data_IF_164151990857
#
_entry.id   IF_164151990857
#
_cell.length_a   1.000
_cell.length_b   1.000
_cell.length_c   1.000
_cell.angle_alpha   90.00
_cell.angle_beta   90.00
_cell.angle_gamma   90.00
#
_symmetry.space_group_name_H-M   'P 1'
#
loop_
_entity.id
_entity.type
_entity.pdbx_description
1 polymer ?
#
# COMPACT_ATOMS: atom_id res chain seq x y z
N UNK A 1 39.93 11.76 14.11
CA UNK A 1 38.48 11.99 14.36
C UNK A 1 37.84 11.22 13.69
N UNK A 2 37.59 9.62 13.84
CA UNK A 2 36.45 8.74 13.03
C UNK A 2 35.58 9.18 13.50
N UNK A 3 34.85 8.41 12.88
CA UNK A 3 33.27 8.06 12.67
C UNK A 3 32.02 8.88 12.99
N UNK A 4 31.12 9.33 11.66
CA UNK A 4 30.03 9.08 11.86
C UNK A 4 29.88 8.74 10.73
N UNK A 5 29.48 7.81 9.75
CA UNK A 5 28.91 7.32 8.93
C UNK A 5 27.76 7.21 8.78
N UNK A 6 26.47 7.89 9.18
CA UNK A 6 25.34 8.03 8.99
C UNK A 6 24.56 7.04 8.21
N UNK A 7 24.09 5.86 8.23
CA UNK A 7 23.67 4.83 7.32
C UNK A 7 22.36 4.97 7.42
N UNK A 8 22.22 5.65 7.09
CA UNK A 8 20.12 5.76 6.42
C UNK A 8 20.00 4.14 6.27
N UNK A 9 19.66 4.02 7.46
CA UNK A 9 18.49 2.59 7.54
C UNK A 9 17.43 2.91 7.63
N UNK A 10 16.85 4.30 6.95
CA UNK A 10 15.63 4.62 6.44
C UNK A 10 14.94 3.83 5.09
N UNK A 11 14.14 2.42 5.64
CA UNK A 11 12.86 2.19 4.55
C UNK A 11 12.86 3.32 3.89
N UNK A 12 11.86 3.23 2.48
CA UNK A 12 11.35 4.09 1.54
C UNK A 12 9.90 4.93 2.53
N UNK A 13 9.70 4.44 3.12
CA UNK A 13 8.48 4.83 4.16
C UNK A 13 9.30 5.34 5.74
N UNK A 14 9.04 6.74 5.75
CA UNK A 14 9.11 6.72 7.37
C UNK A 14 8.20 7.52 8.28
N UNK A 15 7.62 6.69 9.04
CA UNK A 15 6.66 6.65 9.95
C UNK A 15 6.61 8.09 10.60
N UNK A 16 5.32 8.94 10.22
CA UNK A 16 5.46 10.41 11.73
C UNK A 16 5.32 10.09 12.83
N UNK A 17 5.93 10.87 13.40
CA UNK A 17 6.06 11.07 15.19
C UNK A 17 4.55 10.72 15.78
N UNK A 18 3.45 11.69 14.99
CA UNK A 18 1.59 11.57 15.61
C UNK A 18 1.08 10.02 14.95
N UNK A 19 2.02 9.11 14.39
CA UNK A 19 1.78 8.09 14.25
C UNK A 19 0.86 7.71 12.73
N UNK A 20 0.34 6.69 12.70
CA UNK A 20 -0.43 6.15 11.06
C UNK A 20 -1.46 5.47 11.48
N UNK A 21 -2.76 5.37 10.49
CA UNK A 21 -4.16 4.31 10.83
C UNK A 21 -3.56 3.24 9.56
N UNK A 22 -2.36 2.39 10.22
CA UNK A 22 -2.00 1.33 9.12
C UNK A 22 -3.49 0.81 7.97
N UNK A 23 -4.62 1.12 8.23
CA UNK A 23 -5.80 0.72 7.64
C UNK A 23 -6.30 1.69 6.60
N UNK A 24 -6.27 2.63 6.78
CA UNK A 24 -6.15 3.98 5.99
C UNK A 24 -5.50 3.84 5.14
N UNK A 25 -3.98 3.76 5.30
CA UNK A 25 -2.86 3.46 4.25
C UNK A 25 -3.05 2.54 3.58
N UNK A 26 -3.16 1.30 3.96
CA UNK A 26 -3.72 0.14 3.27
C UNK A 26 -4.97 0.29 2.53
N UNK A 27 -6.61 0.82 2.50
CA UNK A 27 -7.23 1.38 1.73
C UNK A 27 -6.52 2.22 0.28
N UNK A 28 -5.89 2.95 1.16
CA UNK A 28 -5.18 4.68 -0.25
C UNK A 28 -4.73 3.23 -0.89
N UNK A 29 -3.81 2.92 -0.35
CA UNK A 29 -2.73 2.25 -1.37
C UNK A 29 -3.30 0.95 -2.50
N UNK A 30 -4.65 0.14 -2.33
CA UNK A 30 -5.29 -0.63 -2.91
C UNK A 30 -6.16 0.00 -3.93
N UNK A 31 -6.66 1.48 -3.19
CA UNK A 31 -7.24 2.35 -4.72
C UNK A 31 -6.22 2.80 -5.25
N UNK A 32 -5.01 3.30 -5.31
CA UNK A 32 -4.38 3.81 -5.93
C UNK A 32 -3.22 2.62 -7.01
N UNK A 33 -3.59 1.48 -6.42
CA UNK A 33 -2.84 0.11 -7.53
C UNK A 33 -4.31 -0.13 -8.27
N UNK A 34 -5.47 -0.13 -7.82
CA UNK A 34 -6.36 -0.60 -8.75
C UNK A 34 -6.38 0.49 -9.75
N UNK A 35 -6.85 1.81 -9.58
CA UNK A 35 -6.63 2.88 -10.95
C UNK A 35 -5.40 2.86 -11.75
N UNK A 36 -4.01 2.38 -11.19
CA UNK A 36 -3.47 2.25 -11.97
C UNK A 36 -3.12 1.40 -13.21
N UNK A 37 -4.08 -0.01 -12.56
CA UNK A 37 -4.14 -1.48 -13.35
C UNK A 37 -6.09 -1.22 -14.12
N UNK A 38 -6.35 0.34 -13.89
CA UNK A 38 -7.87 0.48 -14.60
C UNK A 38 -8.42 -0.96 -13.98
N UNK A 39 -8.89 -1.10 -12.84
CA UNK A 39 -9.29 -1.84 -12.16
C UNK A 39 -9.11 -3.60 -11.64
N UNK A 40 -8.14 -3.41 -12.58
CA UNK A 40 -7.16 -5.14 -12.47
C UNK A 40 -6.86 -5.73 -11.25
N UNK A 41 -7.64 -6.26 -10.19
CA UNK A 41 -7.59 -6.49 -9.26
C UNK A 41 -6.31 -7.60 -9.75
N UNK A 42 -6.00 -8.97 -10.41
CA UNK A 42 -4.83 -9.49 -10.05
C UNK A 42 -3.57 -8.53 -10.38
N UNK A 43 -3.79 -7.55 -11.43
CA UNK A 43 -2.42 -6.34 -11.57
C UNK A 43 -2.25 -5.86 -10.29
N UNK A 44 -3.27 -5.12 -9.45
CA UNK A 44 -3.32 -4.33 -8.24
C UNK A 44 -2.57 -5.11 -7.50
N UNK A 45 -3.14 -6.22 -6.99
CA UNK A 45 -2.34 -7.29 -6.36
C UNK A 45 -0.96 -7.80 -5.98
N UNK A 46 -0.57 -7.85 -7.34
CA UNK A 46 1.26 -7.98 -7.81
C UNK A 46 1.63 -6.54 -7.47
N UNK A 47 0.86 -5.28 -7.99
CA UNK A 47 1.71 -3.83 -7.49
C UNK A 47 2.30 -4.01 -6.09
N UNK A 48 1.04 -4.01 -5.22
CA UNK A 48 1.21 -4.39 -3.86
C UNK A 48 2.05 -5.87 -3.33
N UNK A 49 2.25 -6.53 -4.43
CA UNK A 49 3.32 -7.65 -3.21
C UNK A 49 2.29 -8.67 -2.91
N UNK A 50 0.45 -8.29 -3.40
CA UNK A 50 -0.41 -9.09 -2.37
C UNK A 50 -0.48 -10.26 -2.98
N UNK A 51 -1.23 -11.70 -2.72
CA UNK A 51 -1.93 -12.11 -3.65
C UNK A 51 -3.08 -12.01 -3.79
N UNK A 52 -3.80 -12.59 -5.18
CA UNK A 52 -5.03 -12.30 -5.42
C UNK A 52 -5.67 -12.28 -4.12
N UNK A 53 -5.81 -13.28 -3.60
CA UNK A 53 -6.74 -13.77 -2.30
C UNK A 53 -6.83 -12.50 -0.97
N UNK A 54 -5.59 -12.29 -0.52
CA UNK A 54 -5.62 -10.82 0.18
C UNK A 54 -6.25 -9.76 -0.34
N UNK A 55 -5.54 -9.74 -1.47
CA UNK A 55 -6.59 -8.06 -1.96
C UNK A 55 -8.17 -8.38 -1.86
N UNK A 56 -8.33 -9.46 -2.67
CA UNK A 56 -9.96 -9.65 -2.36
C UNK A 56 -10.06 -9.61 -1.23
N UNK A 57 -10.08 -10.13 0.33
CA UNK A 57 -10.27 -10.10 1.03
C UNK A 57 -10.57 -8.50 1.81
N UNK A 58 -9.33 -7.69 1.23
CA UNK A 58 -9.23 -6.38 1.75
C UNK A 58 -10.64 -5.33 0.98
N UNK A 59 -10.19 -5.94 -0.46
CA UNK A 59 -11.60 -4.81 -0.92
C UNK A 59 -13.28 -5.57 -0.05
N UNK A 60 -13.25 -6.61 0.10
CA UNK A 60 -14.87 -6.99 0.56
C UNK A 60 -14.32 -6.38 2.19
N UNK A 61 -13.14 -6.08 2.91
CA UNK A 61 -13.43 -5.78 4.50
C UNK A 61 -13.36 -3.85 4.26
N UNK A 62 -13.10 -3.43 3.02
CA UNK A 62 -13.35 -1.62 2.95
C UNK A 62 -13.97 -1.53 1.70
N UNK A 63 -15.07 -2.33 1.55
CA UNK A 63 -16.31 -1.99 0.75
C UNK A 63 -15.73 -1.06 0.04
N UNK A 64 -14.81 -1.11 -0.70
CA UNK A 64 -13.97 -0.86 -2.53
C UNK A 64 -15.11 -1.30 -3.53
N UNK A 65 -16.14 -0.82 -4.05
CA UNK A 65 -16.18 -1.00 -4.80
C UNK A 65 -15.83 -0.29 -5.98
N UNK A 66 -15.40 -1.36 -7.29
CA UNK A 66 -14.97 -0.94 -8.84
C UNK A 66 -15.86 -0.17 -9.05
N UNK A 67 -15.48 1.55 -8.66
CA UNK A 67 -16.06 2.63 -9.92
C UNK A 67 -15.45 2.72 -10.85
N UNK A 68 -15.09 1.75 -11.86
CA UNK A 68 -14.74 1.39 -13.27
C UNK A 68 -15.55 2.56 -13.99
N UNK A 69 -14.72 3.68 -14.00
CA UNK A 69 -15.23 5.00 -15.29
C UNK A 69 -14.83 4.52 -16.50
#
# INVERSE_FOLDING_TARGET
MPGDSSANAGGPFSLPPEGIILDEVNQDLIEQALAQTGGNQVRAAKLLGLTRGTLQYRLEKYEIKEEAE
#
